data_IF_491234420082
#
_entry.id   IF_491234420082
#
_cell.length_a   1.000
_cell.length_b   1.000
_cell.length_c   1.000
_cell.angle_alpha   90.00
_cell.angle_beta   90.00
_cell.angle_gamma   90.00
#
_symmetry.space_group_name_H-M   'P 1'
#
loop_
_entity.id
_entity.type
_entity.pdbx_description
1 polymer ?
#
# COMPACT_ATOMS: atom_id res chain seq x y z
N UNK A 1 -30.33 7.37 2.87
CA UNK A 1 -29.58 6.03 2.87
C UNK A 1 -28.91 6.26 2.99
N UNK A 2 -28.04 4.74 3.67
CA UNK A 2 -26.55 4.66 4.57
C UNK A 2 -25.65 3.63 3.20
N UNK A 3 -24.30 3.87 3.05
CA UNK A 3 -23.55 3.11 2.58
C UNK A 3 -22.45 2.48 3.54
N UNK A 4 -22.70 0.89 3.67
CA UNK A 4 -21.78 0.56 4.77
C UNK A 4 -20.20 -0.03 4.06
N UNK A 5 -19.80 -0.18 4.60
CA UNK A 5 -18.30 -0.30 4.37
C UNK A 5 -18.34 -2.03 4.48
N UNK A 6 -17.72 -2.90 3.78
CA UNK A 6 -17.63 -4.19 3.59
C UNK A 6 -18.78 -5.17 2.81
N UNK A 7 -18.38 -6.31 2.97
CA UNK A 7 -19.10 -7.80 2.81
C UNK A 7 -18.90 -8.70 3.30
N UNK A 8 -19.81 -9.96 3.16
CA UNK A 8 -20.26 -11.23 3.75
C UNK A 8 -21.08 -11.31 5.35
N UNK A 9 -21.73 -12.26 5.82
CA UNK A 9 -23.10 -12.79 6.29
C UNK A 9 -22.89 -12.11 7.52
N UNK A 10 -21.60 -11.29 8.50
CA UNK A 10 -21.28 -10.48 9.82
C UNK A 10 -21.96 -9.14 8.79
N UNK A 11 -21.30 -8.21 7.89
CA UNK A 11 -21.81 -7.15 7.21
C UNK A 11 -23.48 -6.80 6.85
N UNK A 12 -23.93 -7.91 5.98
CA UNK A 12 -25.47 -8.50 6.22
C UNK A 12 -26.28 -8.34 7.28
N UNK A 13 -25.72 -8.47 8.40
CA UNK A 13 -26.18 -8.68 9.83
C UNK A 13 -26.33 -7.40 10.27
N UNK A 14 -25.57 -6.36 10.27
CA UNK A 14 -24.63 -5.31 10.94
C UNK A 14 -25.85 -4.88 10.04
N UNK A 15 -25.74 -4.56 8.61
CA UNK A 15 -26.62 -3.57 7.67
C UNK A 15 -28.01 -3.98 8.14
N UNK A 16 -28.93 -4.98 8.31
CA UNK A 16 -30.34 -5.15 8.33
C UNK A 16 -30.51 -4.33 9.72
N UNK A 17 -29.75 -4.73 10.84
CA UNK A 17 -29.47 -4.27 12.05
C UNK A 17 -29.53 -2.75 11.77
N UNK A 18 -28.81 -1.95 11.17
CA UNK A 18 -28.78 -0.47 10.71
C UNK A 18 -29.68 0.14 10.23
N UNK A 19 -30.43 -0.88 9.27
CA UNK A 19 -31.59 -0.32 8.39
C UNK A 19 -32.79 0.04 9.42
N UNK A 20 -32.96 -0.99 10.24
CA UNK A 20 -34.09 -1.19 11.39
C UNK A 20 -33.69 -0.28 12.57
N UNK A 21 -32.40 0.17 13.26
CA UNK A 21 -32.31 1.22 13.50
C UNK A 21 -32.55 2.90 13.33
N UNK A 22 -32.20 2.58 11.81
CA UNK A 22 -32.26 4.33 11.25
C UNK A 22 -33.64 4.56 10.81
N UNK A 23 -34.29 3.43 10.42
CA UNK A 23 -34.91 3.52 8.81
C UNK A 23 -34.58 3.51 7.94
N UNK A 24 -33.41 3.78 7.96
CA UNK A 24 -32.87 4.56 6.15
C UNK A 24 -32.46 3.06 5.34
N UNK A 25 -32.50 3.12 3.68
CA UNK A 25 -32.17 1.88 3.03
C UNK A 25 -30.64 2.18 3.70
N UNK A 26 -30.08 0.60 3.24
CA UNK A 26 -28.97 0.77 3.59
C UNK A 26 -28.22 -0.44 2.98
N UNK A 27 -27.04 0.27 1.79
CA UNK A 27 -26.30 -0.27 0.50
C UNK A 27 -25.30 -0.68 1.16
N UNK A 28 -24.66 -2.11 0.87
CA UNK A 28 -23.44 -2.68 1.59
C UNK A 28 -21.90 -2.22 0.35
N UNK A 29 -20.84 -1.81 0.90
CA UNK A 29 -19.93 -2.11 -0.17
C UNK A 29 -18.64 -2.69 -0.35
N UNK A 30 -18.49 -3.43 -0.54
CA UNK A 30 -17.24 -3.90 -0.53
C UNK A 30 -16.07 -3.77 -1.31
N UNK A 31 -14.38 -3.70 -1.19
CA UNK A 31 -13.93 -3.45 -2.18
C UNK A 31 -12.70 -4.19 -2.13
N UNK A 32 -12.70 -4.50 -3.62
CA UNK A 32 -11.63 -5.81 -3.74
C UNK A 32 -9.60 -4.83 -4.04
N UNK A 33 -9.26 -5.13 -3.19
CA UNK A 33 -7.96 -4.78 -3.11
C UNK A 33 -6.58 -5.58 -3.32
N UNK A 34 -6.60 -6.93 -3.55
CA UNK A 34 -6.03 -7.75 -4.11
C UNK A 34 -5.60 -9.18 -2.87
N UNK A 35 -6.19 -9.25 -1.86
CA UNK A 35 -5.70 -9.56 -0.42
C UNK A 35 -6.66 -11.14 -0.31
N UNK A 36 -7.65 -11.30 -0.75
CA UNK A 36 -8.64 -12.07 -0.75
C UNK A 36 -9.10 -12.96 -2.27
N UNK A 37 -9.80 -14.04 -2.69
CA UNK A 37 -10.44 -14.10 -3.48
C UNK A 37 -11.75 -12.98 -3.59
N UNK A 38 -12.16 -12.19 -4.59
CA UNK A 38 -13.19 -11.20 -4.46
C UNK A 38 -14.80 -11.72 -3.84
N UNK A 39 -14.90 -11.05 -2.79
CA UNK A 39 -16.83 -11.29 -2.73
C UNK A 39 -17.84 -10.98 -4.01
N UNK A 40 -18.63 -11.79 -4.22
CA UNK A 40 -19.60 -11.29 -5.07
C UNK A 40 -20.28 -9.86 -4.83
N UNK A 41 -20.14 -9.24 -5.85
CA UNK A 41 -20.77 -7.75 -5.79
C UNK A 41 -19.64 -6.65 -5.74
N UNK A 42 -18.23 -6.84 -5.21
CA UNK A 42 -17.25 -6.05 -4.76
C UNK A 42 -16.94 -5.27 -5.83
N UNK A 43 -16.44 -4.03 -5.93
CA UNK A 43 -15.71 -3.56 -6.83
C UNK A 43 -13.92 -3.74 -6.90
N UNK A 44 -13.95 -4.21 -7.79
CA UNK A 44 -12.50 -4.61 -7.92
C UNK A 44 -11.40 -3.59 -8.21
N UNK A 45 -10.80 -3.37 -7.44
CA UNK A 45 -9.86 -1.66 -7.54
C UNK A 45 -8.40 -2.24 -6.82
N UNK A 46 -7.92 -3.69 -7.58
CA UNK A 46 -6.55 -3.87 -7.39
C UNK A 46 -5.22 -3.16 -8.23
N UNK A 47 -5.75 -2.81 -9.09
CA UNK A 47 -4.98 -2.04 -9.87
C UNK A 47 -4.55 -0.69 -9.76
N UNK A 48 -5.31 0.26 -9.54
CA UNK A 48 -5.62 1.54 -8.48
C UNK A 48 -4.76 1.41 -7.46
N UNK A 49 -5.41 0.66 -6.48
CA UNK A 49 -4.65 0.50 -5.56
C UNK A 49 -3.31 -0.18 -5.30
N UNK A 50 -2.58 -0.94 -6.44
CA UNK A 50 -1.35 -1.12 -6.51
C UNK A 50 -0.74 0.32 -6.83
N UNK A 51 -1.39 1.11 -8.44
CA UNK A 51 -0.58 1.97 -8.95
C UNK A 51 -0.79 3.49 -8.34
N UNK A 52 -1.98 3.58 -7.48
CA UNK A 52 -2.37 5.02 -6.96
C UNK A 52 -1.60 4.70 -5.07
N UNK A 53 -1.71 3.53 -4.24
CA UNK A 53 -1.09 3.59 -3.03
C UNK A 53 -0.16 3.02 -3.04
N UNK A 54 0.05 1.65 -3.49
CA UNK A 54 1.21 1.08 -3.07
C UNK A 54 2.66 1.46 -3.85
N UNK A 55 2.31 1.97 -5.20
CA UNK A 55 3.63 2.71 -5.80
C UNK A 55 4.23 3.59 -4.81
N UNK A 56 3.74 4.60 -4.64
CA UNK A 56 3.34 6.16 -3.73
C UNK A 56 4.35 5.39 -2.68
N UNK A 57 3.97 4.34 -1.79
CA UNK A 57 4.55 3.52 -0.75
C UNK A 57 6.25 3.15 -0.86
N UNK A 58 6.30 2.30 -2.12
CA UNK A 58 7.38 2.24 -2.50
C UNK A 58 8.32 3.09 -2.86
N UNK A 59 8.29 4.15 -3.82
CA UNK A 59 9.18 4.85 -4.09
C UNK A 59 9.11 6.22 -2.73
N UNK A 60 8.67 6.24 -1.56
CA UNK A 60 8.55 7.18 -0.78
C UNK A 60 9.40 5.80 0.16
N UNK A 61 10.24 4.47 0.18
CA UNK A 61 10.65 3.94 0.62
C UNK A 61 9.57 3.77 2.21
N UNK A 62 8.50 3.23 1.97
CA UNK A 62 7.33 3.51 3.34
C UNK A 62 6.69 1.77 3.57
N UNK A 63 7.51 1.04 4.66
CA UNK A 63 6.36 0.26 5.07
C UNK A 63 5.43 0.72 6.02
N UNK A 64 3.89 0.85 5.64
CA UNK A 64 3.42 1.16 6.55
C UNK A 64 2.13 0.40 6.75
N UNK A 65 1.52 0.49 7.62
CA UNK A 65 -0.07 -0.63 8.03
C UNK A 65 -1.33 0.61 7.50
N UNK A 66 -2.26 0.05 6.64
CA UNK A 66 -3.38 1.17 6.02
C UNK A 66 -3.40 1.58 5.41
N UNK A 67 -3.01 1.23 4.21
CA UNK A 67 -2.88 1.64 2.87
C UNK A 67 -3.63 1.75 2.31
N UNK A 68 -4.57 0.90 2.86
CA UNK A 68 -6.00 0.46 2.28
C UNK A 68 -7.29 1.53 2.15
N UNK A 69 -7.40 2.18 3.27
CA UNK A 69 -8.20 3.47 3.85
C UNK A 69 -8.38 4.65 3.00
N UNK A 70 -7.20 4.74 2.27
CA UNK A 70 -7.61 6.41 1.21
C UNK A 70 -8.22 5.59 -0.19
N UNK A 71 -7.83 4.48 -0.32
CA UNK A 71 -8.65 4.19 -1.34
C UNK A 71 -10.15 3.36 -0.89
N UNK A 72 -10.42 2.83 -0.20
CA UNK A 72 -11.86 2.63 0.49
C UNK A 72 -12.72 3.86 0.72
N UNK A 73 -11.78 4.92 1.35
CA UNK A 73 -12.54 5.98 1.12
C UNK A 73 -13.17 6.76 0.14
N UNK A 74 -12.56 6.16 -1.00
CA UNK A 74 -12.55 7.55 -2.01
C UNK A 74 -13.87 6.74 -2.94
N UNK A 75 -13.74 5.20 -2.84
CA UNK A 75 -14.80 4.47 -3.55
C UNK A 75 -16.16 4.09 -2.82
N UNK A 76 -15.88 4.94 -1.11
CA UNK A 76 -17.23 4.67 -0.29
C UNK A 76 -18.17 6.40 -0.61
N UNK A 77 -17.20 7.14 -1.27
CA UNK A 77 -17.58 8.66 -1.01
C UNK A 77 -18.48 8.74 -2.70
N UNK A 78 -17.54 8.27 -3.77
CA UNK A 78 -18.50 7.68 -5.02
C UNK A 78 -19.77 7.29 -4.83
N UNK A 79 -19.79 5.75 -4.59
CA UNK A 79 -20.54 4.67 -3.93
C UNK A 79 -21.90 5.76 -3.24
N UNK A 80 -21.47 6.57 -2.06
CA UNK A 80 -22.63 7.52 -1.86
C UNK A 80 -23.09 8.27 -3.10
N UNK A 81 -22.56 9.11 -3.58
CA UNK A 81 -22.98 9.92 -4.28
C UNK A 81 -23.89 9.39 -5.44
N UNK A 82 -23.45 8.49 -5.90
CA UNK A 82 -24.28 7.58 -6.76
C UNK A 82 -25.65 7.26 -6.41
N UNK A 83 -25.62 6.68 -5.23
CA UNK A 83 -26.92 6.20 -4.48
C UNK A 83 -27.45 7.18 -3.98
N UNK A 84 -27.27 8.49 -3.63
CA UNK A 84 -27.72 9.63 -2.96
C UNK A 84 -27.69 9.70 -1.36
N UNK A 85 -27.02 8.74 -1.28
CA UNK A 85 -26.41 8.41 0.46
C UNK A 85 -26.17 9.82 0.69
N UNK A 86 -26.58 9.96 2.06
CA UNK A 86 -25.70 10.89 2.97
C UNK A 86 -24.43 10.47 4.31
N UNK A 87 -24.90 9.27 4.06
CA UNK A 87 -24.19 9.08 5.19
C UNK A 87 -23.48 7.76 4.94
N UNK A 88 -21.98 7.20 5.32
CA UNK A 88 -21.24 6.17 5.00
C UNK A 88 -20.90 5.63 6.63
N UNK A 89 -20.92 4.22 6.55
CA UNK A 89 -20.98 3.32 7.76
C UNK A 89 -19.28 2.49 7.46
N UNK A 90 -18.96 2.72 8.71
CA UNK A 90 -17.81 1.80 8.46
C UNK A 90 -17.23 0.38 9.78
N UNK A 91 -16.52 -0.14 9.50
CA UNK A 91 -16.37 -1.02 11.17
C UNK A 91 -14.67 -1.20 11.97
N UNK A 92 -13.67 -0.06 11.10
CA UNK A 92 -12.40 0.30 11.69
C UNK A 92 -13.19 1.05 12.82
N UNK A 93 -11.91 0.27 14.21
CA UNK A 93 -11.62 0.88 15.45
C UNK A 93 -10.39 1.68 15.51
N UNK A 94 -10.01 2.54 16.75
CA UNK A 94 -9.03 2.78 17.09
C UNK A 94 -8.49 3.68 16.37
N UNK A 95 -7.38 3.36 15.97
CA UNK A 95 -6.24 4.24 15.13
C UNK A 95 -7.27 4.04 13.57
N UNK A 96 -7.42 2.98 13.10
CA UNK A 96 -8.04 3.13 11.59
C UNK A 96 -9.43 3.60 11.11
N UNK A 97 -10.54 4.40 12.83
CA UNK A 97 -11.50 4.55 12.72
C UNK A 97 -11.14 6.31 12.85
N UNK A 98 -9.88 7.10 13.55
CA UNK A 98 -9.25 7.58 13.18
C UNK A 98 -9.13 8.17 11.95
N UNK A 99 -8.24 7.54 11.20
CA UNK A 99 -8.03 7.91 9.49
C UNK A 99 -8.99 7.54 8.77
N UNK A 100 -10.11 6.83 9.17
CA UNK A 100 -11.28 6.62 7.91
C UNK A 100 -12.57 7.97 8.02
N UNK A 101 -12.11 8.49 9.55
CA UNK A 101 -12.80 9.78 9.38
C UNK A 101 -12.41 10.70 8.70
N UNK A 102 -10.68 11.34 9.59
CA UNK A 102 -10.27 11.98 8.55
C UNK A 102 -9.63 11.84 7.00
N UNK A 103 -9.95 10.66 6.67
CA UNK A 103 -9.93 10.53 5.22
C UNK A 103 -11.72 10.85 4.53
N UNK A 104 -12.72 10.48 5.19
CA UNK A 104 -13.87 11.05 4.60
C UNK A 104 -13.98 13.04 4.48
N UNK A 105 -13.62 12.85 6.03
CA UNK A 105 -14.08 14.89 5.97
C UNK A 105 -13.21 15.41 4.65
N UNK A 106 -12.22 14.89 4.55
CA UNK A 106 -11.07 14.98 3.54
C UNK A 106 -11.78 15.15 2.03
N UNK A 107 -12.76 14.07 1.53
CA UNK A 107 -12.97 13.36 0.52
C UNK A 107 -14.14 13.60 0.03
N UNK A 108 -14.93 13.74 1.26
CA UNK A 108 -16.26 14.08 0.70
C UNK A 108 -17.13 14.31 2.29
N UNK A 109 -16.85 15.80 2.66
CA UNK A 109 -17.11 16.31 3.84
C UNK A 109 -18.43 16.48 4.19
N UNK A 110 -19.49 16.89 3.30
CA UNK A 110 -20.43 16.33 3.27
C UNK A 110 -21.78 15.24 4.00
N UNK A 111 -20.52 14.40 3.57
CA UNK A 111 -21.37 13.13 4.28
C UNK A 111 -21.30 12.80 5.86
N UNK A 112 -22.10 12.24 6.83
CA UNK A 112 -22.01 11.61 7.53
C UNK A 112 -20.91 10.45 7.73
N UNK A 113 -20.71 10.64 9.03
CA UNK A 113 -19.33 9.17 9.21
C UNK A 113 -20.27 8.48 10.12
N UNK A 114 -20.53 6.81 9.84
CA UNK A 114 -20.89 5.97 11.15
C UNK A 114 -19.99 5.34 11.30
N UNK A 115 -19.51 4.89 13.03
CA UNK A 115 -18.68 3.89 13.20
C UNK A 115 -19.98 2.75 13.53
N UNK A 116 -19.54 1.49 13.50
CA UNK A 116 -20.82 0.46 13.05
C UNK A 116 -20.10 -1.25 13.94
N UNK A 117 -19.80 -1.13 15.28
CA UNK A 117 -19.13 -2.16 15.99
C UNK A 117 -19.46 -3.82 15.00
N UNK A 118 -18.62 -4.42 15.48
CA UNK A 118 -18.76 -5.98 15.06
C UNK A 118 -18.61 -5.67 13.32
N UNK A 119 -18.28 -4.96 12.74
CA UNK A 119 -18.36 -5.08 11.28
C UNK A 119 -16.75 -4.78 11.37
N UNK A 120 -16.75 -6.00 10.36
CA UNK A 120 -14.98 -6.30 10.00
C UNK A 120 -14.43 -5.15 8.99
N UNK A 121 -13.27 -4.61 9.09
CA UNK A 121 -12.89 -4.11 8.57
C UNK A 121 -11.95 -5.11 7.29
N UNK A 122 -11.60 -4.07 6.20
CA UNK A 122 -10.76 -4.46 5.27
C UNK A 122 -9.33 -4.30 5.85
N UNK A 123 -9.06 -5.61 6.09
CA UNK A 123 -7.56 -5.82 6.76
C UNK A 123 -7.03 -6.68 6.00
N UNK A 124 -7.07 -7.25 4.85
CA UNK A 124 -6.18 -7.51 3.47
C UNK A 124 -6.18 -7.40 2.04
N UNK A 125 -4.84 -6.83 1.76
CA UNK A 125 -4.83 -6.24 1.04
C UNK A 125 -3.60 -6.79 -0.07
N UNK A 126 -3.58 -6.41 -1.61
CA UNK A 126 -2.18 -6.62 -2.14
C UNK A 126 -1.17 -6.36 -1.55
N UNK A 127 -0.77 -4.91 -0.25
CA UNK A 127 0.20 -4.68 0.05
C UNK A 127 0.55 -5.66 1.13
N UNK A 128 -0.33 -5.76 2.20
CA UNK A 128 -0.12 -7.18 3.60
C UNK A 128 -1.62 -6.70 4.43
N UNK A 129 -1.27 -7.07 5.35
CA UNK A 129 -2.00 -8.19 6.35
C UNK A 129 -1.99 -7.94 8.11
N UNK A 130 -3.00 -7.50 8.44
CA UNK A 130 -2.97 -8.09 10.11
C UNK A 130 -2.95 -9.68 10.01
N UNK A 131 -1.69 -10.17 10.34
CA UNK A 131 -1.50 -11.85 10.62
C UNK A 131 -2.53 -12.20 11.55
N UNK A 132 -3.72 -13.26 11.32
CA UNK A 132 -4.21 -14.09 12.40
C UNK A 132 -3.20 -15.53 12.78
N UNK A 133 -4.02 -15.76 14.06
CA UNK A 133 -3.25 -16.95 14.64
C UNK A 133 -3.29 -18.36 13.50
N UNK A 134 -4.38 -18.45 12.14
CA UNK A 134 -4.22 -18.96 11.56
C UNK A 134 -3.40 -18.79 9.94
N UNK A 135 -3.19 -17.88 9.85
CA UNK A 135 -1.96 -16.62 8.98
C UNK A 135 -0.77 -17.65 9.62
N UNK A 136 -0.02 -18.85 9.94
CA UNK A 136 0.82 -19.46 10.15
C UNK A 136 1.27 -19.45 9.50
N UNK A 137 1.82 -18.72 8.61
CA UNK A 137 2.80 -18.79 7.29
C UNK A 137 3.93 -19.34 7.45
N UNK A 138 3.82 -21.33 6.98
CA UNK A 138 4.57 -21.71 6.24
C UNK A 138 6.01 -21.62 6.62
N UNK A 139 6.34 -21.56 7.51
CA UNK A 139 7.83 -22.67 7.87
C UNK A 139 7.84 -23.83 7.85
N UNK A 140 8.49 -24.97 7.05
CA UNK A 140 8.01 -26.14 7.97
C UNK A 140 7.52 -26.01 9.46
N UNK A 141 6.99 -26.87 9.92
CA UNK A 141 6.41 -26.85 11.65
C UNK A 141 7.57 -27.20 12.08
N UNK A 142 8.65 -27.42 11.32
CA UNK A 142 9.87 -28.36 12.26
C UNK A 142 11.39 -27.82 12.40
N UNK A 143 11.66 -26.50 11.55
CA UNK A 143 12.53 -25.36 11.96
C UNK A 143 13.65 -26.05 9.99
N UNK A 144 13.23 -26.32 9.42
CA UNK A 144 13.61 -26.39 7.73
C UNK A 144 13.34 -24.99 7.32
N UNK A 145 14.56 -24.17 7.26
CA UNK A 145 14.39 -22.88 6.28
C UNK A 145 14.16 -23.91 4.36
N UNK A 146 13.46 -23.20 3.78
CA UNK A 146 13.99 -23.50 2.10
C UNK A 146 15.11 -23.10 1.95
N UNK A 147 15.84 -23.58 1.12
CA UNK A 147 17.28 -23.49 0.16
C UNK A 147 16.90 -21.37 0.20
N UNK A 148 17.80 -20.77 0.32
CA UNK A 148 17.90 -19.71 0.17
C UNK A 148 17.49 -19.42 -1.31
N UNK A 149 16.56 -18.17 -1.99
CA UNK A 149 16.12 -18.14 -3.19
C UNK A 149 16.56 -16.84 -3.38
N UNK A 150 16.70 -16.13 -4.70
CA UNK A 150 17.24 -15.47 -5.86
C UNK A 150 15.91 -14.54 -6.52
N UNK A 151 15.90 -13.35 -6.66
CA UNK A 151 14.95 -13.10 -7.54
C UNK A 151 15.51 -11.90 -7.25
N UNK A 152 15.58 -11.11 -8.72
CA UNK A 152 15.49 -10.53 -9.48
C UNK A 152 14.77 -9.17 -9.83
N UNK A 153 14.86 -7.83 -9.31
CA UNK A 153 13.81 -7.33 -9.67
C UNK A 153 14.14 -5.66 -10.36
N UNK A 154 13.64 -5.52 -11.69
CA UNK A 154 13.95 -4.66 -12.17
C UNK A 154 12.84 -3.52 -12.82
N UNK A 155 13.45 -2.33 -11.72
CA UNK A 155 12.50 -0.80 -12.11
C UNK A 155 12.83 0.11 -13.18
N UNK A 156 12.01 0.85 -13.54
CA UNK A 156 12.17 2.03 -14.39
C UNK A 156 11.65 3.57 -13.78
N UNK A 157 12.25 4.38 -13.07
CA UNK A 157 11.34 5.79 -13.28
C UNK A 157 11.28 5.43 -11.66
N UNK A 158 11.46 4.71 -10.31
CA UNK A 158 10.99 4.22 -9.57
C UNK A 158 9.94 3.03 -9.50
N UNK A 159 9.27 2.84 -10.82
CA UNK A 159 8.40 1.54 -11.32
C UNK A 159 8.71 0.68 -10.83
N UNK A 160 8.41 -0.11 -10.30
CA UNK A 160 9.04 -1.90 -10.44
C UNK A 160 7.92 -2.66 -11.94
N UNK A 161 9.07 -3.23 -12.55
CA UNK A 161 8.64 -3.01 -14.19
C UNK A 161 8.60 -4.42 -14.62
N UNK A 162 9.63 -5.22 -13.71
CA UNK A 162 9.77 -6.81 -14.61
C UNK A 162 10.22 -7.67 -13.05
N UNK A 163 10.33 -8.92 -12.88
CA UNK A 163 10.61 -9.82 -11.86
C UNK A 163 11.22 -11.31 -12.46
N UNK A 164 12.32 -11.07 -12.55
CA UNK A 164 13.01 -12.44 -12.87
C UNK A 164 13.30 -11.97 -14.57
N UNK A 165 13.70 -10.93 -14.66
CA UNK A 165 13.00 -10.34 -16.88
C UNK A 165 11.55 -10.46 -17.02
N UNK A 166 10.99 -10.92 -16.47
CA UNK A 166 9.60 -11.16 -16.78
C UNK A 166 8.54 -9.86 -16.58
N UNK A 167 8.04 -8.90 -17.78
CA UNK A 167 7.60 -7.66 -17.74
C UNK A 167 6.01 -8.26 -16.74
N UNK A 168 6.01 -7.29 -15.92
CA UNK A 168 5.00 -7.50 -14.55
C UNK A 168 4.30 -5.60 -14.34
N UNK A 169 3.17 -5.51 -14.15
CA UNK A 169 2.28 -4.44 -13.51
C UNK A 169 3.39 -4.43 -11.89
N UNK A 170 2.60 -3.49 -11.18
CA UNK A 170 3.32 -2.63 -9.69
C UNK A 170 2.52 -4.00 -9.02
N UNK A 171 1.05 -4.87 -9.62
CA UNK A 171 0.18 -5.55 -8.69
C UNK A 171 0.89 -6.53 -9.06
N UNK A 172 1.32 -7.50 -10.07
CA UNK A 172 2.20 -8.24 -10.74
C UNK A 172 2.98 -8.50 -9.72
N UNK A 173 3.88 -7.43 -9.62
CA UNK A 173 5.31 -7.43 -8.84
C UNK A 173 4.76 -7.66 -7.18
N UNK A 174 3.95 -7.08 -6.74
CA UNK A 174 3.43 -7.64 -5.34
C UNK A 174 3.10 -8.86 -5.57
N UNK A 175 2.79 -9.26 -5.93
CA UNK A 175 1.73 -11.05 -6.09
C UNK A 175 2.53 -11.65 -5.84
N UNK A 176 3.90 -11.40 -6.96
CA UNK A 176 4.72 -12.63 -6.89
C UNK A 176 5.88 -12.45 -6.02
N UNK A 177 5.88 -11.29 -5.96
CA UNK A 177 6.88 -11.00 -4.56
C UNK A 177 6.42 -11.33 -3.19
N UNK A 178 5.19 -11.38 -2.66
CA UNK A 178 4.19 -11.41 -1.81
C UNK A 178 4.56 -13.28 -2.07
N UNK A 179 4.66 -14.50 -2.62
CA UNK A 179 4.40 -15.62 -2.69
C UNK A 179 5.30 -15.91 -2.29
N UNK A 180 6.64 -15.36 -2.82
CA UNK A 180 8.39 -15.79 -2.69
C UNK A 180 8.71 -15.39 -1.45
N UNK A 181 8.41 -14.08 -0.97
CA UNK A 181 9.01 -13.67 0.20
C UNK A 181 8.20 -14.09 1.15
N UNK A 182 7.21 -14.58 1.68
CA UNK A 182 6.67 -15.24 2.27
C UNK A 182 6.61 -16.81 2.58
N UNK A 183 7.30 -17.48 1.44
CA UNK A 183 7.66 -18.86 1.28
C UNK A 183 8.73 -18.95 2.29
N UNK A 184 9.46 -17.77 2.27
CA UNK A 184 10.93 -17.57 3.22
C UNK A 184 10.34 -17.26 4.50
N UNK A 185 9.44 -17.01 4.93
CA UNK A 185 8.85 -16.55 6.36
C UNK A 185 9.10 -14.46 6.05
N UNK A 186 9.81 -13.93 5.32
CA UNK A 186 9.50 -12.61 5.10
C UNK A 186 8.59 -11.91 5.31
N UNK A 187 8.94 -10.05 6.13
CA UNK A 187 7.85 -9.76 5.63
C UNK A 187 6.71 -9.24 7.16
N UNK A 188 7.02 -9.93 8.12
CA UNK A 188 6.65 -9.61 9.48
C UNK A 188 7.11 -8.94 10.42
N UNK A 189 6.38 -7.47 10.75
CA UNK A 189 6.73 -6.76 11.91
C UNK A 189 5.63 -7.03 12.69
N UNK A 190 6.04 -5.93 14.11
CA UNK A 190 5.20 -5.66 14.99
C UNK A 190 4.76 -4.55 15.23
N UNK A 191 3.64 -4.44 14.52
CA UNK A 191 2.78 -2.63 14.95
C UNK A 191 2.53 -2.13 16.78
N UNK A 192 2.33 -0.93 16.52
CA UNK A 192 2.85 -0.53 17.68
C UNK A 192 1.24 -0.94 18.81
N UNK A 193 0.60 -1.02 18.18
CA UNK A 193 -0.94 -1.93 19.08
C UNK A 193 -0.76 -3.45 19.23
N UNK A 194 0.51 -4.14 19.14
CA UNK A 194 1.11 -5.55 19.53
C UNK A 194 0.56 -6.52 18.33
N UNK A 195 -0.11 -5.59 17.51
CA UNK A 195 -0.37 -7.14 16.39
C UNK A 195 0.56 -7.62 15.57
N UNK A 196 0.60 -8.50 14.51
CA UNK A 196 1.85 -8.62 13.69
C UNK A 196 1.41 -8.19 12.19
N UNK A 197 1.60 -7.39 11.52
CA UNK A 197 1.51 -7.03 10.30
C UNK A 197 2.88 -8.03 9.32
N UNK A 198 1.41 -8.48 8.22
CA UNK A 198 3.25 -9.53 6.83
C UNK A 198 2.45 -8.24 5.95
N UNK A 199 3.87 -7.85 5.27
CA UNK A 199 3.89 -7.41 4.04
C UNK A 199 5.16 -7.84 2.94
N UNK A 200 5.15 -9.11 3.15
CA UNK A 200 6.38 -9.77 2.24
C UNK A 200 6.98 -8.98 1.05
N UNK A 201 5.55 -8.95 0.23
CA UNK A 201 5.98 -8.12 -1.49
C UNK A 201 6.63 -6.54 -0.93
N UNK A 202 6.10 -5.96 0.09
CA UNK A 202 6.36 -4.42 -0.01
C UNK A 202 7.66 -4.53 0.68
N UNK A 203 7.71 -5.37 1.86
CA UNK A 203 9.59 -5.70 1.74
C UNK A 203 10.38 -5.64 0.92
N UNK A 204 10.14 -6.85 0.06
CA UNK A 204 11.13 -6.85 -0.71
C UNK A 204 10.95 -5.56 -1.87
N UNK A 205 10.08 -5.27 -2.41
CA UNK A 205 10.29 -4.08 -3.34
C UNK A 205 10.89 -2.63 -2.67
N UNK A 206 10.61 -2.81 -1.48
CA UNK A 206 10.89 -1.37 -0.63
C UNK A 206 12.48 -1.84 -0.35
N UNK A 207 12.94 -2.65 -0.08
CA UNK A 207 14.52 -3.03 -0.11
C UNK A 207 15.44 -2.63 -1.19
N UNK A 208 14.51 -3.84 -2.35
CA UNK A 208 15.06 -3.00 -4.06
C UNK A 208 15.18 -1.85 -4.20
N UNK A 209 14.15 -1.23 -3.96
CA UNK A 209 14.24 0.10 -4.08
C UNK A 209 14.99 0.90 -3.65
N UNK A 210 14.93 0.80 -2.26
CA UNK A 210 16.42 1.66 -1.52
C UNK A 210 17.58 1.63 -1.89
N UNK A 211 17.94 0.05 -2.38
CA UNK A 211 18.79 -0.32 -2.87
C UNK A 211 19.75 0.18 -3.99
N UNK A 212 19.18 0.57 -4.92
CA UNK A 212 19.10 1.34 -6.28
C UNK A 212 18.95 2.34 -6.16
N UNK A 213 18.33 3.54 -5.17
CA UNK A 213 18.84 4.80 -4.85
C UNK A 213 20.28 4.79 -4.23
N UNK A 214 20.70 3.76 -3.54
CA UNK A 214 21.87 4.15 -2.88
C UNK A 214 22.79 4.26 -4.31
N UNK A 215 22.61 3.65 -5.48
CA UNK A 215 23.14 3.56 -7.18
C UNK A 215 23.06 5.09 -7.27
N UNK A 216 21.68 4.95 -7.48
CA UNK A 216 21.30 6.52 -8.83
C UNK A 216 20.94 7.83 -8.20
N UNK A 217 20.71 7.71 -7.32
CA UNK A 217 20.71 9.32 -6.60
C UNK A 217 21.71 10.02 -6.07
N UNK A 218 22.06 11.32 -6.56
CA UNK A 218 22.96 12.38 -6.11
C UNK A 218 22.92 12.36 -4.45
N UNK A 219 24.05 12.23 -4.12
CA UNK A 219 24.07 12.23 -2.53
C UNK A 219 23.45 13.23 -1.57
N UNK A 220 23.67 14.49 -1.80
CA UNK A 220 22.61 15.46 -1.03
C UNK A 220 21.08 15.06 -1.37
N UNK A 221 20.54 15.14 -2.22
CA UNK A 221 19.00 14.25 -2.96
C UNK A 221 18.67 13.11 -1.79
N UNK A 222 19.78 12.60 -1.87
CA UNK A 222 19.83 10.88 -1.10
C UNK A 222 19.33 11.48 0.07
N UNK A 223 20.25 12.20 0.83
CA UNK A 223 20.16 12.45 2.23
C UNK A 223 18.65 13.61 2.66
N UNK A 224 18.27 14.24 1.31
CA UNK A 224 16.69 15.24 2.09
C UNK A 224 16.17 13.97 1.72
N UNK A 225 16.04 13.17 0.86
CA UNK A 225 15.17 12.34 0.55
C UNK A 225 14.65 11.34 2.01
N UNK A 226 15.29 10.80 2.57
CA UNK A 226 15.45 10.32 3.49
C UNK A 226 14.86 10.94 4.83
N UNK A 227 14.96 12.72 4.92
CA UNK A 227 14.04 12.84 5.49
C UNK A 227 12.61 13.21 5.24
N UNK A 228 12.63 12.99 4.10
CA UNK A 228 11.12 13.34 3.54
C UNK A 228 10.52 11.97 2.97
N UNK A 229 10.97 10.57 2.66
CA UNK A 229 10.50 9.33 3.22
C UNK A 229 10.12 9.21 4.72
N UNK A 230 10.16 9.63 5.44
CA UNK A 230 10.30 9.76 7.26
C UNK A 230 9.00 10.69 6.95
N UNK A 231 9.21 12.12 6.86
CA UNK A 231 7.61 12.55 7.07
C UNK A 231 6.63 12.32 5.82
N UNK A 232 6.76 11.38 4.87
CA UNK A 232 5.59 11.14 3.89
C UNK A 232 4.93 9.76 4.99
N UNK A 233 6.10 8.89 5.14
CA UNK A 233 5.33 7.64 6.38
C UNK A 233 4.87 8.39 6.89
N UNK A 234 5.46 9.19 8.17
CA UNK A 234 4.37 9.84 9.57
C UNK A 234 3.02 10.46 8.60
N UNK A 235 2.97 11.27 7.62
CA UNK A 235 1.82 11.85 7.58
C UNK A 235 1.23 10.47 6.42
N UNK A 236 1.08 9.45 6.47
CA UNK A 236 0.15 8.52 6.01
C UNK A 236 -0.18 7.60 7.43
N UNK A 237 0.46 7.28 8.18
CA UNK A 237 0.26 6.85 9.58
C UNK A 237 -0.77 7.30 10.67
N UNK A 238 -1.03 9.14 10.32
CA UNK A 238 -1.54 9.83 10.96
C UNK A 238 -2.49 10.21 9.78
N UNK A 239 -3.05 9.50 9.15
CA UNK A 239 -4.20 9.86 8.32
C UNK A 239 -4.34 10.51 7.24
N UNK A 240 -2.63 11.31 7.00
CA UNK A 240 -2.96 12.54 6.70
C UNK A 240 -2.95 12.34 4.97
N UNK A 241 -3.26 11.13 4.49
CA UNK A 241 -2.71 10.83 2.96
C UNK A 241 -3.60 11.91 1.71
N UNK A 242 -4.28 12.95 2.81
CA UNK A 242 -5.00 13.54 1.98
C UNK A 242 -4.45 15.04 2.21
N UNK A 243 -3.68 15.04 2.93
CA UNK A 243 -3.42 16.51 3.30
C UNK A 243 -2.59 17.21 2.20
N UNK A 244 -2.23 19.23 2.48
CA UNK A 244 -1.26 19.34 1.24
C UNK A 244 -0.03 19.04 1.15
N UNK A 245 0.35 18.41 2.45
CA UNK A 245 2.07 18.23 3.07
C UNK A 245 2.08 17.26 1.96
N UNK A 246 1.21 16.36 2.35
CA UNK A 246 1.28 14.81 1.71
C UNK A 246 1.99 14.78 -0.02
N UNK A 247 1.06 15.82 -0.41
CA UNK A 247 1.07 16.19 -2.14
C UNK A 247 2.25 16.55 -2.40
N UNK A 248 2.77 17.66 -1.84
CA UNK A 248 3.74 18.58 -2.08
C UNK A 248 4.98 17.15 -1.98
N UNK A 249 4.90 16.10 -1.15
CA UNK A 249 5.90 15.27 -1.08
C UNK A 249 6.10 14.52 -1.96
N UNK A 250 4.89 13.89 -2.35
CA UNK A 250 4.29 13.04 -3.04
C UNK A 250 5.35 14.05 -4.87
N UNK A 251 5.03 14.84 -4.98
CA UNK A 251 5.95 15.97 -6.08
C UNK A 251 7.45 16.05 -6.03
N UNK A 252 7.53 15.89 -4.58
CA UNK A 252 9.07 15.58 -4.45
C UNK A 252 9.85 14.28 -4.70
N UNK A 253 8.87 13.21 -4.42
CA UNK A 253 9.09 11.91 -4.45
C UNK A 253 9.29 11.69 -6.09
N UNK A 254 8.32 12.43 -6.95
CA UNK A 254 8.09 12.29 -8.15
C UNK A 254 9.48 12.27 -8.98
N UNK A 255 10.26 13.48 -8.86
CA UNK A 255 10.93 14.11 -9.39
C UNK A 255 11.96 13.47 -8.82
N UNK A 256 12.49 12.71 -8.03
CA UNK A 256 13.26 12.11 -7.05
C UNK A 256 13.32 10.45 -8.11
N UNK A 257 12.24 9.95 -8.48
CA UNK A 257 12.59 8.90 -8.86
C UNK A 257 13.13 8.60 -10.79
N UNK A 258 13.01 10.00 -11.16
CA UNK A 258 13.39 9.96 -12.71
C UNK A 258 14.73 9.27 -13.08
N UNK A 259 15.84 9.29 -11.94
CA UNK A 259 16.49 8.60 -12.28
C UNK A 259 16.69 7.14 -11.98
N UNK A 260 15.89 6.55 -11.20
CA UNK A 260 15.76 5.20 -9.95
C UNK A 260 15.68 4.01 -10.99
N UNK A 261 16.03 3.66 -12.29
CA UNK A 261 16.12 3.03 -13.16
C UNK A 261 17.45 1.96 -12.97
N UNK A 262 17.40 0.60 -13.21
CA UNK A 262 17.78 -0.44 -13.12
C UNK A 262 17.33 -1.75 -12.33
N UNK A 263 18.32 -2.49 -12.08
CA UNK A 263 18.00 -4.22 -11.92
C UNK A 263 19.00 -4.08 -10.23
N UNK A 264 17.74 -4.81 -9.49
CA UNK A 264 18.41 -5.10 -8.21
C UNK A 264 18.02 -6.66 -7.81
N UNK A 265 19.39 -7.24 -7.20
CA UNK A 265 19.34 -8.79 -6.79
C UNK A 265 18.81 -8.87 -5.27
N UNK A 266 17.81 -9.53 -4.85
CA UNK A 266 17.79 -9.71 -3.91
C UNK A 266 17.66 -11.12 -3.55
N UNK A 267 18.61 -11.66 -2.16
CA UNK A 267 18.69 -13.09 -1.48
C UNK A 267 17.27 -12.92 -0.62
N UNK A 268 16.15 -14.01 -0.61
CA UNK A 268 15.40 -14.57 -0.02
C UNK A 268 15.67 -15.31 0.74
N UNK A 269 15.33 -15.31 2.18
CA UNK A 269 16.04 -16.20 3.21
C UNK A 269 15.72 -16.25 4.73
N UNK A 270 15.19 -16.98 5.70
CA UNK A 270 15.01 -17.06 7.08
C UNK A 270 14.67 -15.77 7.36
N UNK A 271 13.64 -15.85 6.72
CA UNK A 271 12.97 -14.28 7.35
C UNK A 271 13.07 -13.26 6.65
N UNK A 272 14.11 -13.17 6.30
CA UNK A 272 15.00 -11.99 5.53
C UNK A 272 15.28 -11.63 3.83
N UNK A 273 15.47 -10.23 3.66
CA UNK A 273 15.33 -9.72 2.54
C UNK A 273 16.46 -8.44 2.41
N UNK A 274 17.64 -9.15 1.91
CA UNK A 274 18.96 -9.02 1.75
C UNK A 274 19.04 -8.34 0.28
N UNK A 275 19.13 -6.95 -0.15
CA UNK A 275 19.70 -6.68 -1.29
C UNK A 275 21.27 -7.21 -1.86
N UNK A 276 21.72 -7.96 -2.54
CA UNK A 276 23.15 -8.28 -3.01
C UNK A 276 23.81 -7.05 -3.45
N UNK A 277 23.38 -6.60 -4.99
CA UNK A 277 24.71 -5.67 -5.39
C UNK A 277 22.73 -5.07 -6.60
N UNK A 278 22.91 -3.66 -6.82
CA UNK A 278 22.01 -3.07 -7.47
C UNK A 278 22.77 -2.44 -8.72
N UNK A 279 22.71 -3.09 -10.03
CA UNK A 279 23.25 -2.56 -10.99
C UNK A 279 21.89 -1.98 -11.82
N UNK A 280 23.11 -0.06 -11.38
CA UNK A 280 22.17 0.44 -12.28
C UNK A 280 22.22 0.41 -14.36
N UNK A 281 21.20 1.17 -14.69
CA UNK A 281 21.41 1.19 -16.33
C UNK A 281 22.45 2.47 -16.70
N UNK A 282 23.31 1.71 -17.35
CA UNK A 282 24.12 2.46 -18.08
C UNK A 282 23.89 3.71 -18.11
N UNK A 283 22.20 3.70 -19.00
CA UNK A 283 21.77 5.10 -19.75
C UNK A 283 20.95 5.89 -18.62
N UNK A 284 20.85 5.40 -17.17
CA UNK A 284 20.59 6.07 -16.06
C UNK A 284 22.17 7.15 -15.81
N UNK A 285 23.21 6.44 -15.77
CA UNK A 285 24.70 7.52 -15.39
C UNK A 285 24.86 8.79 -16.53
N UNK A 286 23.82 8.70 -17.66
CA UNK A 286 23.54 10.01 -18.11
C UNK A 286 22.73 11.06 -18.46
N UNK A 287 21.59 10.57 -17.59
CA UNK A 287 20.47 11.41 -16.75
C UNK A 287 21.38 12.16 -15.72
N UNK A 288 21.79 11.13 -14.99
CA UNK A 288 22.71 12.35 -13.87
C UNK A 288 23.55 13.39 -14.38
N UNK A 289 23.88 13.28 -15.72
CA UNK A 289 24.80 14.10 -15.81
C UNK A 289 24.61 15.58 -17.07
N UNK A 290 23.21 15.64 -16.45
CA UNK A 290 21.71 16.75 -17.70
C UNK A 290 22.06 17.97 -16.51
N UNK A 291 23.03 18.86 -16.49
CA UNK A 291 22.91 20.24 -16.13
C UNK A 291 21.75 20.37 -16.14
N UNK A 292 20.98 20.79 -15.33
CA UNK A 292 19.28 21.58 -15.14
C UNK A 292 18.57 22.17 -15.48
N UNK A 293 17.80 22.15 -16.56
CA UNK A 293 16.64 23.07 -17.03
C UNK A 293 16.56 24.85 -16.56
N UNK A 294 17.39 25.12 -15.88
CA UNK A 294 17.10 26.74 -15.97
C UNK A 294 16.38 27.16 -17.00
N UNK A 295 15.03 27.09 -17.25
CA UNK A 295 14.57 28.18 -18.64
C UNK A 295 14.41 29.34 -17.43
N UNK A 296 15.24 29.77 -17.35
CA UNK A 296 15.32 31.20 -17.22
C UNK A 296 14.12 32.11 -18.38
N UNK A 297 13.02 32.53 -18.12
CA UNK A 297 12.85 33.40 -18.84
C UNK A 297 12.43 35.10 -17.93
N UNK A 298 13.20 35.67 -19.00
CA UNK A 298 13.33 37.54 -19.05
C UNK A 298 11.89 38.04 -19.64
#
# INVERSE_FOLDING_TARGET
MIVLAGAGGEVTSAAAKLAEETGAEVVTLAVDLGGHPPAGGSIRDVTAFADDHCLPAIQANALVTGLAWPAVVRRLADAARRHGATTVAHGYTGRGERRFAAGMAAVAPDLRVLAVPGVPAAERTLWGYVAEPADRWRFPADGEFLAPEEVTVTFDSGVPVAVDGETVSVAGALRRLNRRAAAQGAGKYRTEDGRTFAAPGALALVTAHRALESGTLEPALARFKRQVDREWTTLVRDGQWFSPLKHALDSFVAEAQETVSGEVRLLLHDGRVTALDPRADETAAEHVARPGRITAQA
#
